data_IF_313582210485
#
_entry.id   IF_313582210485
#
_cell.length_a   1.000
_cell.length_b   1.000
_cell.length_c   1.000
_cell.angle_alpha   90.00
_cell.angle_beta   90.00
_cell.angle_gamma   90.00
#
_symmetry.space_group_name_H-M   'P 1'
#
loop_
_entity.id
_entity.type
_entity.pdbx_description
1 polymer ?
#
# COMPACT_ATOMS: atom_id res chain seq x y z
N UNK A 1 -73.33 15.50 2.20
CA UNK A 1 -72.97 16.80 1.59
C UNK A 1 -71.65 16.86 2.08
N UNK A 2 -70.60 17.13 0.25
CA UNK A 2 -69.20 16.56 0.31
C UNK A 2 -68.26 17.35 0.75
N UNK A 3 -67.20 16.36 1.05
CA UNK A 3 -65.63 16.54 0.63
C UNK A 3 -65.08 18.56 0.86
N UNK A 4 -64.31 18.83 1.62
CA UNK A 4 -62.96 18.15 1.06
C UNK A 4 -61.54 18.95 2.02
N UNK A 5 -60.85 18.96 2.27
CA UNK A 5 -59.66 19.10 2.00
C UNK A 5 -58.56 18.51 2.48
N UNK A 6 -57.70 17.50 2.17
CA UNK A 6 -56.28 16.69 2.84
C UNK A 6 -55.73 16.90 1.90
N UNK A 7 -54.53 17.52 1.91
CA UNK A 7 -53.25 17.83 1.20
C UNK A 7 -52.20 17.14 1.40
N UNK A 8 -52.23 15.91 0.34
CA UNK A 8 -51.48 14.97 0.20
C UNK A 8 -50.42 14.92 -1.01
N UNK A 9 -49.09 15.39 -0.47
CA UNK A 9 -47.82 15.62 -1.88
C UNK A 9 -47.83 14.24 -2.14
N UNK A 10 -48.20 14.45 -3.37
CA UNK A 10 -48.11 12.97 -4.41
C UNK A 10 -46.45 13.24 -5.23
N UNK A 11 -45.93 12.39 -4.64
CA UNK A 11 -44.38 13.06 -5.45
C UNK A 11 -44.63 11.78 -7.01
N UNK A 12 -44.96 12.18 -7.62
CA UNK A 12 -45.60 11.95 -9.26
C UNK A 12 -43.91 11.31 -9.56
N UNK A 13 -43.22 10.00 -9.93
CA UNK A 13 -42.76 9.43 -11.85
C UNK A 13 -41.34 10.38 -11.82
N UNK A 14 -40.61 9.80 -11.07
CA UNK A 14 -39.10 10.04 -12.29
C UNK A 14 -39.21 9.97 -13.57
N UNK A 15 -38.66 11.04 -14.69
CA UNK A 15 -38.48 10.48 -16.23
C UNK A 15 -37.90 8.76 -16.43
N UNK A 16 -38.28 8.01 -17.17
CA UNK A 16 -37.89 6.57 -17.74
C UNK A 16 -36.73 7.06 -18.60
N UNK A 17 -35.62 7.16 -17.88
CA UNK A 17 -34.15 6.99 -18.96
C UNK A 17 -34.14 6.42 -20.30
N UNK A 18 -32.98 6.75 -21.05
CA UNK A 18 -33.36 6.53 -23.02
C UNK A 18 -32.59 5.40 -22.36
N UNK A 19 -32.63 4.00 -23.16
CA UNK A 19 -32.01 3.19 -23.20
C UNK A 19 -30.68 2.83 -23.24
N UNK A 20 -30.13 4.03 -23.77
CA UNK A 20 -28.44 4.09 -23.81
C UNK A 20 -28.24 4.62 -22.43
N UNK A 21 -28.82 5.44 -21.49
CA UNK A 21 -28.00 6.27 -20.76
C UNK A 21 -28.54 5.20 -19.41
N UNK A 22 -28.92 4.23 -19.67
CA UNK A 22 -29.01 3.07 -18.63
C UNK A 22 -28.28 2.26 -18.89
N UNK A 23 -27.53 1.72 -20.30
CA UNK A 23 -26.35 1.14 -20.59
C UNK A 23 -25.52 1.57 -19.56
N UNK A 24 -24.90 3.01 -19.89
CA UNK A 24 -24.23 3.54 -19.70
C UNK A 24 -23.85 3.90 -18.13
N UNK A 25 -25.08 3.87 -17.47
CA UNK A 25 -25.14 3.88 -15.98
C UNK A 25 -24.86 1.89 -15.45
N UNK A 26 -25.20 1.34 -16.25
CA UNK A 26 -24.94 -0.34 -15.74
C UNK A 26 -23.08 -0.30 -16.48
N UNK A 27 -22.73 0.41 -17.47
CA UNK A 27 -21.69 0.75 -17.61
C UNK A 27 -20.71 1.09 -16.49
N UNK A 28 -20.94 2.11 -16.48
CA UNK A 28 -20.44 3.39 -15.31
C UNK A 28 -19.99 2.56 -13.76
N UNK A 29 -21.74 2.01 -13.24
CA UNK A 29 -21.80 1.04 -12.54
C UNK A 29 -20.63 0.01 -12.14
N UNK A 30 -20.50 -0.48 -13.42
CA UNK A 30 -19.87 -1.76 -13.64
C UNK A 30 -17.90 -1.49 -13.12
N UNK A 31 -17.87 -0.29 -13.95
CA UNK A 31 -16.49 -0.20 -13.92
C UNK A 31 -16.01 0.63 -12.98
N UNK A 32 -17.37 1.43 -12.44
CA UNK A 32 -17.34 2.44 -10.82
C UNK A 32 -17.20 1.05 -9.37
N UNK A 33 -17.89 0.11 -9.07
CA UNK A 33 -17.85 -1.07 -8.60
C UNK A 33 -16.69 -1.90 -8.80
N UNK A 34 -15.75 -2.04 -9.38
CA UNK A 34 -13.71 -2.43 -9.17
C UNK A 34 -13.16 -1.54 -8.54
N UNK A 35 -13.59 -0.29 -8.27
CA UNK A 35 -12.47 0.70 -7.68
C UNK A 35 -13.01 0.80 -6.05
N UNK A 36 -14.20 0.01 -5.53
CA UNK A 36 -14.55 -0.31 -4.01
C UNK A 36 -14.62 -1.69 -3.72
N UNK A 37 -13.52 -2.21 -4.28
CA UNK A 37 -13.79 -3.57 -3.76
C UNK A 37 -13.07 -3.64 -2.36
N UNK A 38 -14.46 -4.19 -1.28
CA UNK A 38 -14.25 -4.60 -0.04
C UNK A 38 -12.88 -5.16 0.48
N UNK A 39 -12.34 -4.84 1.36
CA UNK A 39 -11.03 -5.41 2.41
C UNK A 39 -11.41 -6.43 2.11
N UNK A 40 -10.38 -7.31 2.42
CA UNK A 40 -10.40 -8.76 2.71
C UNK A 40 -9.72 -8.68 3.85
N UNK A 41 -10.85 -9.69 5.50
CA UNK A 41 -10.20 -9.95 6.60
C UNK A 41 -8.85 -10.32 7.01
N UNK A 42 -7.94 -9.17 7.21
CA UNK A 42 -6.73 -9.50 7.46
C UNK A 42 -6.00 -8.49 8.06
N UNK A 43 -6.99 -7.93 9.06
CA UNK A 43 -6.46 -6.24 9.35
C UNK A 43 -5.31 -5.91 10.47
N UNK A 44 -4.57 -6.26 9.76
CA UNK A 44 -3.20 -5.71 10.40
C UNK A 44 -2.89 -4.00 10.20
N UNK A 45 -2.54 -3.47 11.56
CA UNK A 45 -2.87 -1.90 11.49
C UNK A 45 -1.94 -1.10 9.84
N UNK A 46 -2.80 -1.30 9.11
CA UNK A 46 -2.22 -0.68 7.75
C UNK A 46 -1.73 1.21 8.36
N UNK A 47 -2.21 1.99 8.81
CA UNK A 47 -2.21 3.11 9.39
C UNK A 47 -1.10 3.39 10.37
N UNK A 48 -0.89 2.56 11.24
CA UNK A 48 0.17 2.56 12.51
C UNK A 48 1.48 2.32 11.17
N UNK A 49 1.51 1.34 10.42
CA UNK A 49 3.05 0.97 9.43
C UNK A 49 3.34 1.91 8.37
N UNK A 50 2.04 2.53 8.08
CA UNK A 50 2.41 3.69 6.92
C UNK A 50 2.97 4.64 7.89
N UNK A 51 2.10 5.06 9.23
CA UNK A 51 3.03 6.45 9.70
C UNK A 51 4.22 6.16 10.15
N UNK A 52 4.33 4.55 10.44
CA UNK A 52 6.05 5.04 10.76
C UNK A 52 7.05 4.98 10.07
N UNK A 53 6.46 4.24 8.30
CA UNK A 53 7.08 4.45 6.98
C UNK A 53 7.34 5.62 7.05
N UNK A 54 6.54 6.55 7.21
CA UNK A 54 6.52 8.28 6.64
C UNK A 54 7.51 9.06 7.76
N UNK A 55 7.49 8.78 9.01
CA UNK A 55 8.80 9.16 10.16
C UNK A 55 9.76 8.73 9.77
N UNK A 56 9.71 7.41 9.32
CA UNK A 56 11.18 7.12 8.96
C UNK A 56 11.88 7.74 7.15
N UNK A 57 11.00 8.02 6.50
CA UNK A 57 11.36 8.73 5.29
C UNK A 57 11.50 10.17 5.74
N UNK A 58 11.34 10.98 7.10
CA UNK A 58 11.81 12.02 7.01
C UNK A 58 13.60 12.01 7.32
N UNK A 59 13.71 11.06 8.00
CA UNK A 59 15.45 11.10 7.79
C UNK A 59 16.50 10.41 7.00
N UNK A 60 15.53 9.98 6.03
CA UNK A 60 16.37 9.65 4.45
C UNK A 60 17.57 10.86 4.22
N UNK A 61 18.53 9.94 4.27
CA UNK A 61 19.98 10.74 3.47
C UNK A 61 20.22 9.95 2.13
N UNK A 62 19.50 11.18 1.42
CA UNK A 62 19.46 11.23 0.01
C UNK A 62 19.82 12.42 -0.78
N UNK A 63 20.91 12.95 -0.93
CA UNK A 63 21.62 14.25 -1.31
C UNK A 63 21.79 13.95 -2.67
N UNK A 64 21.71 12.63 -3.43
CA UNK A 64 22.00 12.97 -4.56
C UNK A 64 20.83 12.45 -5.46
N UNK A 65 20.12 11.71 -5.07
CA UNK A 65 19.17 11.67 -6.06
C UNK A 65 17.54 12.42 -5.49
N UNK A 66 17.40 12.75 -4.54
CA UNK A 66 16.64 13.38 -3.48
C UNK A 66 15.70 12.71 -3.57
N UNK A 67 15.21 11.20 -3.51
CA UNK A 67 14.26 10.40 -3.47
C UNK A 67 14.45 9.74 -2.07
N UNK A 68 13.24 10.24 -1.12
CA UNK A 68 13.07 10.01 0.25
C UNK A 68 12.66 8.85 0.29
N UNK A 69 12.43 7.48 0.39
CA UNK A 69 12.17 6.49 0.81
C UNK A 69 12.25 5.84 2.44
N UNK A 70 11.21 5.78 2.69
CA UNK A 70 10.77 4.97 4.11
C UNK A 70 9.97 4.06 4.17
N UNK A 71 10.19 2.74 5.08
CA UNK A 71 10.06 1.41 5.02
C UNK A 71 9.65 1.50 6.68
N UNK A 72 8.49 0.64 6.93
CA UNK A 72 8.36 0.16 7.93
C UNK A 72 8.17 -1.56 7.94
N UNK A 73 8.04 -2.43 8.89
CA UNK A 73 8.10 -3.99 8.96
C UNK A 73 7.51 -4.52 10.03
N UNK A 74 6.26 -5.18 10.23
CA UNK A 74 5.73 -5.17 11.53
C UNK A 74 6.03 -6.89 11.67
N UNK A 75 6.78 -7.21 12.83
CA UNK A 75 7.05 -8.54 13.23
C UNK A 75 6.29 -9.07 13.84
N UNK A 76 6.31 -10.25 13.69
CA UNK A 76 5.76 -11.69 14.57
C UNK A 76 5.59 -11.07 16.33
N UNK A 77 7.03 -10.31 16.51
CA UNK A 77 6.65 -10.50 17.96
C UNK A 77 6.11 -8.81 18.70
N UNK A 78 4.42 -8.55 17.38
CA UNK A 78 4.17 -7.20 17.19
C UNK A 78 4.91 -5.84 17.22
N UNK A 79 6.33 -5.80 16.97
CA UNK A 79 7.34 -4.37 16.91
C UNK A 79 7.46 -4.19 15.81
N UNK A 80 7.32 -2.88 15.52
CA UNK A 80 7.45 -2.05 14.16
C UNK A 80 8.84 -1.80 14.22
N UNK A 81 9.81 -2.12 12.85
CA UNK A 81 10.64 -1.87 12.62
C UNK A 81 11.06 -0.98 11.70
N UNK A 82 11.52 0.06 11.12
CA UNK A 82 11.66 1.48 10.53
C UNK A 82 12.96 1.53 9.47
N UNK A 83 12.85 1.92 8.73
CA UNK A 83 14.28 2.04 7.84
C UNK A 83 13.80 3.14 6.49
N UNK A 84 15.19 3.91 6.44
CA UNK A 84 14.94 4.78 5.02
C UNK A 84 16.25 4.68 4.68
N UNK A 85 16.31 5.10 3.27
CA UNK A 85 17.39 4.69 2.12
C UNK A 85 18.79 6.02 2.62
N UNK A 86 19.97 5.26 2.78
CA UNK A 86 21.21 6.38 2.87
C UNK A 86 21.64 6.14 1.52
N UNK A 87 22.18 7.28 1.05
CA UNK A 87 22.92 7.35 -0.13
C UNK A 87 24.49 7.41 0.31
N UNK A 88 25.31 7.48 -0.28
CA UNK A 88 26.67 7.07 -0.54
C UNK A 88 27.37 8.11 -1.60
N UNK A 89 28.30 8.61 -1.49
CA UNK A 89 29.23 8.96 -2.74
C UNK A 89 29.60 7.48 -3.74
N UNK A 90 29.78 6.87 -2.81
CA UNK A 90 30.08 5.54 -3.95
C UNK A 90 28.09 4.68 -3.79
N UNK A 91 28.17 5.08 -5.15
CA UNK A 91 26.44 4.32 -5.00
C UNK A 91 26.46 3.38 -5.22
N UNK A 92 27.25 2.34 -4.79
CA UNK A 92 27.26 0.82 -4.98
C UNK A 92 26.82 0.61 -3.30
N UNK A 93 27.18 1.68 -2.20
CA UNK A 93 27.26 1.66 -1.00
C UNK A 93 25.61 1.91 -0.64
N UNK A 94 24.73 2.36 -1.55
CA UNK A 94 23.77 3.20 -0.89
C UNK A 94 22.55 1.82 -0.62
N UNK A 95 22.24 2.13 0.77
CA UNK A 95 20.90 0.80 1.06
C UNK A 95 19.73 1.56 1.55
N UNK A 96 19.02 0.63 0.57
CA UNK A 96 17.28 1.01 0.64
C UNK A 96 16.56 1.01 1.87
N UNK A 97 15.68 1.25 1.95
CA UNK A 97 14.78 1.62 3.33
C UNK A 97 14.19 0.57 3.79
N UNK A 98 13.95 -0.50 2.90
CA UNK A 98 13.48 -2.03 3.14
C UNK A 98 14.37 -2.96 3.67
N UNK A 99 15.35 -2.91 2.85
CA UNK A 99 16.90 -3.17 3.72
C UNK A 99 17.34 -2.78 5.15
N UNK A 100 17.69 -1.55 4.99
CA UNK A 100 18.01 -1.05 6.15
C UNK A 100 16.53 -1.69 7.20
N UNK A 101 15.31 -1.36 7.24
CA UNK A 101 14.06 -2.13 8.11
C UNK A 101 14.60 -3.19 8.05
N UNK A 102 14.62 -4.61 7.59
CA UNK A 102 15.14 -5.52 8.08
C UNK A 102 15.91 -6.05 8.54
N UNK A 103 17.13 -5.01 8.28
CA UNK A 103 18.47 -5.16 8.86
C UNK A 103 18.34 -5.02 10.85
N UNK A 104 17.38 -3.38 11.11
CA UNK A 104 16.98 -3.28 12.15
C UNK A 104 16.24 -4.07 12.60
N UNK A 105 15.27 -4.93 12.14
CA UNK A 105 14.42 -6.25 12.98
C UNK A 105 15.50 -7.11 13.23
N UNK A 106 16.59 -7.82 12.02
CA UNK A 106 17.33 -8.86 12.52
C UNK A 106 18.44 -8.65 13.42
N UNK A 107 18.54 -7.30 13.58
CA UNK A 107 19.60 -6.74 14.62
C UNK A 107 18.93 -7.05 16.14
N UNK A 108 17.31 -6.90 15.65
CA UNK A 108 17.03 -7.07 17.57
C UNK A 108 16.38 -8.33 17.69
N UNK A 109 16.46 -9.09 17.00
CA UNK A 109 16.22 -10.54 17.26
C UNK A 109 14.60 -11.02 16.64
N UNK A 110 14.68 -10.15 15.40
CA UNK A 110 13.43 -10.62 14.90
C UNK A 110 13.58 -10.95 13.17
N UNK A 111 12.84 -12.26 13.03
CA UNK A 111 13.44 -12.86 11.86
C UNK A 111 12.48 -13.25 11.10
N UNK A 112 10.85 -13.12 11.87
CA UNK A 112 9.29 -13.26 11.12
C UNK A 112 9.25 -11.43 10.55
N UNK A 113 8.47 -11.47 9.59
CA UNK A 113 7.46 -10.82 9.57
C UNK A 113 5.98 -10.66 8.82
N UNK A 114 5.68 -10.44 9.50
CA UNK A 114 3.77 -10.36 9.16
C UNK A 114 3.68 -9.47 8.13
N UNK A 115 3.82 -7.86 7.95
CA UNK A 115 3.75 -7.09 7.12
C UNK A 115 4.92 -6.06 6.67
N UNK A 116 4.53 -5.27 5.50
CA UNK A 116 5.64 -4.19 5.52
C UNK A 116 5.08 -2.87 4.79
N UNK A 117 5.27 -1.95 4.67
CA UNK A 117 4.79 -0.41 4.07
C UNK A 117 5.97 0.11 3.72
N UNK A 118 5.96 0.53 2.47
CA UNK A 118 7.29 1.14 1.45
C UNK A 118 6.39 2.86 1.48
N UNK A 119 6.57 3.92 1.40
CA UNK A 119 6.69 4.98 1.21
C UNK A 119 7.22 6.15 0.88
N UNK A 120 7.53 6.84 -0.15
CA UNK A 120 8.01 7.79 -0.65
C UNK A 120 7.51 9.40 -1.33
N UNK A 121 8.98 9.83 -1.41
CA UNK A 121 7.91 11.52 -2.34
C UNK A 121 7.95 11.84 -3.63
N UNK A 122 7.98 10.46 -4.03
CA UNK A 122 7.29 10.21 -6.08
C UNK A 122 6.09 10.45 -5.78
N UNK A 123 5.84 10.99 -7.01
CA UNK A 123 4.30 10.19 -8.15
C UNK A 123 4.16 9.20 -8.24
N UNK A 124 5.11 8.30 -8.21
CA UNK A 124 5.07 6.83 -8.73
C UNK A 124 4.89 6.22 -7.45
N UNK A 125 4.52 5.17 -7.16
CA UNK A 125 4.42 4.04 -6.11
C UNK A 125 6.07 3.46 -6.31
N UNK A 126 6.41 3.58 -4.84
CA UNK A 126 7.98 3.28 -4.38
C UNK A 126 7.82 1.35 -4.49
N UNK A 127 7.59 0.79 -5.47
CA UNK A 127 8.62 -0.51 -5.75
C UNK A 127 9.56 -0.94 -4.91
N UNK A 128 9.95 -1.97 -4.30
CA UNK A 128 10.89 -2.38 -3.80
C UNK A 128 11.51 -2.96 -4.92
N UNK A 129 13.13 -2.43 -5.30
CA UNK A 129 14.22 -3.09 -6.11
C UNK A 129 14.35 -4.36 -5.74
N UNK A 130 15.25 -4.98 -6.69
CA UNK A 130 15.06 -6.76 -6.85
C UNK A 130 15.84 -6.97 -5.74
N UNK A 131 17.61 -5.89 -5.26
CA UNK A 131 17.86 -6.27 -3.56
C UNK A 131 17.00 -6.18 -2.69
N UNK A 132 15.85 -5.43 -2.60
CA UNK A 132 15.02 -5.74 -1.52
C UNK A 132 14.16 -6.65 -1.00
N UNK A 133 13.12 -7.18 -2.69
CA UNK A 133 12.74 -8.30 -2.98
C UNK A 133 13.71 -9.05 -2.65
N UNK A 134 14.39 -9.53 -2.80
CA UNK A 134 15.26 -10.86 -2.64
C UNK A 134 15.35 -10.76 -0.85
N UNK A 135 15.99 -9.93 -0.56
CA UNK A 135 16.22 -9.90 0.97
C UNK A 135 15.20 -9.94 2.15
N UNK A 136 13.79 -9.40 1.43
CA UNK A 136 12.46 -9.67 1.94
C UNK A 136 12.06 -11.16 2.08
N UNK A 137 12.31 -11.97 0.83
CA UNK A 137 12.06 -13.28 0.38
C UNK A 137 12.61 -14.45 1.37
N UNK A 138 13.75 -13.76 2.27
CA UNK A 138 14.55 -14.84 3.31
C UNK A 138 13.44 -14.66 4.25
N UNK A 139 12.68 -14.15 4.58
CA UNK A 139 12.18 -14.05 6.16
C UNK A 139 10.23 -14.30 5.54
N UNK A 140 10.15 -13.76 4.76
CA UNK A 140 8.13 -13.82 4.43
C UNK A 140 8.44 -14.08 3.30
N UNK A 141 7.66 -15.15 2.26
CA UNK A 141 7.42 -15.38 0.74
C UNK A 141 6.03 -14.08 0.46
N UNK A 142 5.52 -14.49 1.30
CA UNK A 142 3.82 -14.15 1.09
C UNK A 142 3.61 -12.66 1.83
N UNK A 143 5.01 -11.97 2.11
CA UNK A 143 4.58 -10.70 2.77
C UNK A 143 3.79 -9.92 2.45
N UNK A 144 2.60 -9.10 2.86
CA UNK A 144 1.53 -8.66 2.24
C UNK A 144 2.59 -7.34 2.53
N UNK A 145 2.32 -6.44 1.53
CA UNK A 145 3.27 -4.91 1.15
C UNK A 145 2.22 -3.70 0.76
N UNK A 146 2.14 -2.74 1.70
CA UNK A 146 1.64 -1.14 1.19
C UNK A 146 2.42 -0.71 0.74
N UNK A 147 2.20 0.12 -0.56
CA UNK A 147 2.90 1.10 -1.03
C UNK A 147 1.96 2.61 -1.02
N UNK A 148 2.72 3.29 -0.77
CA UNK A 148 2.22 4.94 -0.12
C UNK A 148 2.71 5.83 -1.26
N UNK A 149 2.68 6.94 -1.75
CA UNK A 149 3.17 7.67 -3.12
C UNK A 149 3.03 8.86 -2.29
N UNK A 150 3.40 9.99 -2.89
CA UNK A 150 3.30 11.16 -2.58
C UNK A 150 2.45 11.91 -2.22
N UNK A 151 1.41 12.07 -3.03
CA UNK A 151 0.03 11.63 -3.18
C UNK A 151 -0.96 11.60 -1.79
N UNK A 152 -0.42 10.09 -1.46
CA UNK A 152 -1.29 9.37 -0.63
C UNK A 152 -2.13 8.24 -1.07
N UNK A 153 -1.58 8.42 -2.36
CA UNK A 153 -2.46 7.15 -2.92
C UNK A 153 -1.78 5.90 -2.15
N UNK A 154 -2.79 4.93 -2.21
CA UNK A 154 -2.41 3.53 -1.65
C UNK A 154 -2.49 2.31 -2.60
N UNK A 155 -1.57 1.61 -2.43
CA UNK A 155 -1.32 0.25 -3.59
C UNK A 155 -1.28 -1.23 -2.22
N UNK A 156 -1.96 -1.73 -2.61
CA UNK A 156 -1.73 -3.19 -1.68
C UNK A 156 -1.11 -4.39 -2.72
N UNK A 157 -0.39 -4.91 -2.31
CA UNK A 157 0.55 -6.06 -3.33
C UNK A 157 1.26 -6.87 -2.18
N UNK A 158 2.03 -7.89 -2.53
CA UNK A 158 2.57 -9.26 -1.93
C UNK A 158 3.61 -9.38 -2.44
N UNK A 159 4.84 -10.00 -1.49
CA UNK A 159 5.71 -10.36 -1.95
C UNK A 159 6.00 -11.09 -2.99
N UNK A 160 5.14 -12.22 -3.24
CA UNK A 160 4.80 -13.69 -4.11
C UNK A 160 4.28 -12.92 -5.05
N UNK A 161 3.94 -11.89 -5.61
CA UNK A 161 3.58 -10.62 -6.69
C UNK A 161 4.26 -9.80 -7.34
N UNK A 162 5.38 -9.55 -6.45
CA UNK A 162 6.29 -8.86 -7.44
C UNK A 162 7.51 -9.39 -7.30
N UNK A 163 7.91 -10.74 -7.01
CA UNK A 163 9.17 -11.89 -6.72
C UNK A 163 8.25 -13.03 -6.84
N UNK A 164 7.85 -13.44 -8.02
CA UNK A 164 7.33 -14.90 -8.04
C UNK A 164 7.79 -16.16 -7.83
N UNK A 165 9.19 -16.01 -8.04
CA UNK A 165 10.28 -17.27 -8.39
C UNK A 165 11.40 -17.03 -7.96
N UNK A 166 11.44 -15.92 -6.57
CA UNK A 166 13.06 -15.94 -5.88
C UNK A 166 13.98 -16.80 -5.89
N UNK A 167 15.25 -16.60 -6.01
CA UNK A 167 16.64 -17.26 -6.02
C UNK A 167 16.34 -17.86 -4.43
N UNK A 168 16.66 -19.15 -3.97
CA UNK A 168 16.68 -20.00 -3.05
C UNK A 168 18.43 -20.96 -3.20
N UNK A 169 18.89 -20.88 -1.97
CA UNK A 169 20.09 -21.79 -1.96
C UNK A 169 19.72 -23.25 -2.31
N UNK A 170 20.14 -23.77 -3.20
CA UNK A 170 19.50 -25.25 -3.15
C UNK A 170 18.98 -25.22 -3.90
N UNK A 171 18.17 -24.25 -4.87
CA UNK A 171 16.95 -24.59 -5.94
C UNK A 171 17.93 -24.70 -7.36
#
# INVERSE_FOLDING_TARGET
MAQTSNRTYIWERAPRWPIWAQRLRSFLERTGREKERALPKKSWPNEKLIAAAQKAQQNSYSPYSKFAVGCAILGEDRAVYSGTNVENGSYGLTICAERAAVFAAVSAGCRKFVAAAVVSNSESFPYPCGACLQVLSEFALKLPIVLVNREGLIKETSLEKLLPMPFRQGS
#
